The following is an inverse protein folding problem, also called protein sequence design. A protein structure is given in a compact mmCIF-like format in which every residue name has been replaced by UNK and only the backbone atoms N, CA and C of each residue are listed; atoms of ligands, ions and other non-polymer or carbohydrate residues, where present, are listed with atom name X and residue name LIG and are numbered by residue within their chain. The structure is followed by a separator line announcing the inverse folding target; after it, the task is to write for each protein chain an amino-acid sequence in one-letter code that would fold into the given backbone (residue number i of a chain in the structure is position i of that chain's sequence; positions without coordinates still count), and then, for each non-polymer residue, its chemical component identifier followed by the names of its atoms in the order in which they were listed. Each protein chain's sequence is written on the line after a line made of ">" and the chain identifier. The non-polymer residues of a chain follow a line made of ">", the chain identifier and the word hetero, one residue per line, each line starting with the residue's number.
data_IF_016164567162
#
_entry.id   IF_016164567162
#
_cell.length_a   1.000
_cell.length_b   1.000
_cell.length_c   1.000
_cell.angle_alpha   90.00
_cell.angle_beta   90.00
_cell.angle_gamma   90.00
#
_symmetry.space_group_name_H-M   'P 1'
#
loop_
_entity.id
_entity.type
_entity.pdbx_description
1 polymer ?
#
# COMPACT_ATOMS: atom_id res chain seq x y z
N UNK A 1 26.06 -22.01 -11.00
CA UNK A 1 26.13 -20.64 -10.54
C UNK A 1 25.75 -19.74 -11.87
N UNK A 2 25.16 -18.73 -11.30
CA UNK A 2 24.36 -17.10 -12.00
C UNK A 2 25.63 -16.24 -11.38
N UNK A 3 26.25 -15.28 -11.92
CA UNK A 3 26.76 -14.17 -11.84
C UNK A 3 26.03 -13.52 -11.07
N UNK A 4 26.84 -12.80 -9.74
CA UNK A 4 26.21 -12.26 -8.64
C UNK A 4 26.61 -10.57 -8.08
N UNK A 5 25.87 -9.50 -8.46
CA UNK A 5 26.33 -8.59 -7.95
C UNK A 5 26.48 -8.08 -6.79
N UNK A 6 27.56 -7.65 -5.83
CA UNK A 6 27.87 -7.14 -4.83
C UNK A 6 26.65 -6.08 -4.34
N UNK A 7 25.97 -5.96 -3.15
CA UNK A 7 25.33 -4.92 -2.82
C UNK A 7 26.04 -4.14 -1.67
N UNK A 8 25.91 -2.85 -2.26
CA UNK A 8 26.57 -1.83 -1.85
C UNK A 8 25.50 -1.21 -0.49
N UNK A 9 25.74 -0.03 0.31
CA UNK A 9 25.65 0.81 1.09
C UNK A 9 24.97 1.92 1.10
N UNK A 10 23.68 1.85 0.22
CA UNK A 10 22.80 3.34 -0.14
C UNK A 10 22.51 4.44 1.24
N UNK A 11 22.95 4.13 2.49
CA UNK A 11 23.41 5.21 3.57
C UNK A 11 24.05 6.07 3.34
N UNK A 12 25.26 5.68 2.81
CA UNK A 12 26.32 6.09 2.97
C UNK A 12 26.52 7.35 1.72
N UNK A 13 25.83 6.86 0.69
CA UNK A 13 25.65 7.53 -0.63
C UNK A 13 25.59 9.24 -0.12
N UNK A 14 26.66 9.61 -0.89
CA UNK A 14 27.32 11.59 -1.06
C UNK A 14 26.25 11.91 -2.38
N UNK A 15 26.04 13.13 -2.18
CA UNK A 15 24.97 13.79 -3.88
C UNK A 15 26.78 14.02 -3.96
N UNK A 16 26.60 13.80 -5.47
CA UNK A 16 27.57 13.69 -6.56
C UNK A 16 28.45 12.53 -6.74
N UNK A 17 28.97 11.46 -5.81
CA UNK A 17 28.87 10.16 -6.54
C UNK A 17 28.09 9.97 -7.55
N UNK A 18 29.36 9.25 -8.51
CA UNK A 18 29.03 8.59 -10.23
C UNK A 18 27.82 7.25 -9.73
N UNK A 19 26.81 7.64 -10.57
CA UNK A 19 25.91 5.89 -10.64
C UNK A 19 25.29 5.79 -12.23
N UNK A 20 25.74 4.47 -12.24
CA UNK A 20 25.23 3.67 -13.43
C UNK A 20 24.29 3.05 -13.55
N UNK A 21 23.57 3.33 -14.60
CA UNK A 21 22.22 2.82 -14.32
C UNK A 21 22.52 1.33 -15.40
N UNK A 22 22.00 0.11 -15.30
CA UNK A 22 21.85 -0.46 -16.27
C UNK A 22 20.17 -1.30 -16.10
N UNK A 23 19.78 -1.49 -17.65
CA UNK A 23 18.66 -2.13 -17.66
C UNK A 23 18.34 -2.32 -19.39
N UNK A 24 17.24 -2.52 -20.19
CA UNK A 24 16.48 -2.45 -21.31
C UNK A 24 15.55 -2.22 -21.90
N UNK A 25 16.20 -0.72 -21.85
CA UNK A 25 15.10 -0.01 -22.76
C UNK A 25 14.62 -0.28 -23.69
N UNK A 26 13.36 -0.34 -24.40
CA UNK A 26 12.79 -0.06 -25.23
C UNK A 26 12.76 -1.38 -26.28
N UNK A 27 13.55 -2.40 -24.93
CA UNK A 27 14.12 -3.82 -26.20
C UNK A 27 15.31 -3.78 -26.39
N UNK A 28 16.30 -3.12 -26.66
CA UNK A 28 17.56 -2.76 -27.30
C UNK A 28 18.01 -3.81 -27.18
N UNK A 29 17.98 -4.29 -25.65
CA UNK A 29 18.98 -5.07 -25.12
C UNK A 29 20.43 -4.75 -24.57
N UNK A 30 20.36 -4.75 -22.82
CA UNK A 30 21.55 -4.19 -22.25
C UNK A 30 22.27 -2.93 -22.48
N UNK A 31 21.13 -2.14 -21.91
CA UNK A 31 21.49 -0.46 -21.96
C UNK A 31 22.55 -0.03 -20.99
N UNK A 32 23.28 0.53 -20.83
CA UNK A 32 23.76 1.63 -19.36
C UNK A 32 24.19 2.78 -19.80
N UNK A 33 24.05 3.44 -18.87
CA UNK A 33 23.92 4.98 -18.79
C UNK A 33 24.45 5.38 -17.30
N UNK A 34 25.26 6.49 -17.07
CA UNK A 34 26.12 7.66 -16.21
C UNK A 34 25.61 8.67 -15.84
N UNK A 35 25.66 9.01 -14.66
CA UNK A 35 25.01 9.96 -14.18
C UNK A 35 25.47 9.90 -12.80
N UNK A 36 25.34 11.02 -12.08
CA UNK A 36 25.47 11.05 -10.32
C UNK A 36 24.42 10.77 -9.55
N UNK A 37 24.41 10.71 -8.23
CA UNK A 37 23.55 10.72 -7.62
C UNK A 37 23.73 12.44 -7.03
N UNK A 38 22.13 12.72 -7.21
CA UNK A 38 21.16 14.30 -7.53
C UNK A 38 20.95 14.90 -5.76
N UNK A 39 20.13 13.63 -5.62
CA UNK A 39 19.84 13.59 -4.47
C UNK A 39 19.51 12.55 -3.91
N UNK A 40 19.30 12.65 -2.06
CA UNK A 40 18.48 11.35 -1.19
C UNK A 40 17.11 11.61 -0.46
N UNK A 41 16.87 10.63 -0.57
CA UNK A 41 15.54 10.78 0.78
C UNK A 41 14.30 11.62 -0.43
N UNK A 42 14.01 11.33 -1.39
CA UNK A 42 12.93 12.02 -2.40
C UNK A 42 11.83 11.33 -2.31
N UNK A 43 10.93 12.02 -2.59
CA UNK A 43 9.26 11.78 -2.36
C UNK A 43 8.73 11.84 -3.65
N UNK A 44 7.95 10.63 -3.98
CA UNK A 44 7.04 11.04 -5.25
C UNK A 44 5.96 11.08 -4.86
N UNK A 45 4.63 11.01 -5.82
CA UNK A 45 3.77 10.19 -5.91
C UNK A 45 3.74 9.40 -6.79
N UNK A 46 3.45 7.95 -6.32
CA UNK A 46 2.92 6.75 -7.57
C UNK A 46 2.14 7.06 -8.59
N UNK A 47 2.41 6.72 -9.87
CA UNK A 47 1.70 7.02 -10.85
C UNK A 47 0.56 6.55 -10.69
N UNK A 48 -0.05 5.27 -9.86
CA UNK A 48 -1.30 5.02 -9.43
C UNK A 48 -1.98 5.54 -8.55
N UNK A 49 -1.87 6.76 -8.06
CA UNK A 49 -2.70 7.25 -7.09
C UNK A 49 -2.62 6.53 -6.06
N UNK A 50 -1.83 5.54 -5.64
CA UNK A 50 -1.75 4.57 -4.29
C UNK A 50 -0.94 4.92 -3.19
N UNK A 51 -0.60 6.47 -2.77
CA UNK A 51 0.16 7.01 -2.08
C UNK A 51 1.76 7.80 -3.00
N UNK A 52 2.60 7.19 -1.87
CA UNK A 52 4.12 8.11 -2.43
C UNK A 52 5.05 6.92 -2.25
N UNK A 53 6.60 6.79 -3.26
CA UNK A 53 7.27 6.31 -3.13
C UNK A 53 7.84 7.64 -2.29
N UNK A 54 8.73 7.04 -1.22
CA UNK A 54 9.68 8.06 -0.12
C UNK A 54 10.60 7.44 -0.06
N UNK A 55 11.93 7.68 0.20
CA UNK A 55 12.96 7.64 0.33
C UNK A 55 13.67 7.32 -0.61
N UNK A 56 13.95 7.85 -1.54
CA UNK A 56 14.19 7.40 -3.39
C UNK A 56 15.55 7.81 -3.36
N UNK A 57 16.46 7.53 -4.02
CA UNK A 57 17.83 8.27 -4.44
C UNK A 57 17.39 8.91 -6.04
N UNK A 58 17.85 10.36 -6.02
CA UNK A 58 17.52 10.84 -7.39
C UNK A 58 19.00 10.42 -8.37
N UNK A 59 18.61 10.69 -9.31
CA UNK A 59 20.02 10.42 -10.26
C UNK A 59 19.38 11.09 -11.78
N UNK A 60 20.33 11.50 -12.13
CA UNK A 60 20.52 12.17 -13.66
C UNK A 60 20.98 11.34 -14.98
N UNK A 61 21.69 10.12 -14.43
CA UNK A 61 21.67 8.94 -15.42
C UNK A 61 20.34 8.80 -16.13
N UNK A 62 20.27 8.55 -16.93
CA UNK A 62 19.02 8.34 -18.06
C UNK A 62 18.58 6.87 -17.74
N UNK A 63 17.47 7.29 -17.17
CA UNK A 63 16.29 6.03 -16.70
C UNK A 63 15.63 6.39 -17.64
N UNK A 64 14.82 5.16 -18.78
CA UNK A 64 13.94 5.70 -19.38
C UNK A 64 12.81 3.91 -18.86
N UNK A 65 11.95 3.78 -19.48
CA UNK A 65 10.96 2.41 -19.59
C UNK A 65 11.37 1.50 -20.04
N UNK A 66 11.94 0.16 -19.32
CA UNK A 66 12.43 -1.05 -19.41
C UNK A 66 13.80 -0.92 -19.01
N UNK A 67 14.28 0.25 -17.87
CA UNK A 67 15.32 0.44 -17.18
C UNK A 67 14.95 -0.20 -15.76
N UNK A 68 13.50 -0.07 -15.26
CA UNK A 68 12.83 -0.58 -13.90
C UNK A 68 13.12 -1.61 -13.63
N UNK A 69 13.24 -1.67 -12.86
CA UNK A 69 13.80 -3.69 -11.87
C UNK A 69 15.13 -3.44 -12.17
N UNK A 70 16.07 -3.09 -13.02
CA UNK A 70 17.33 -3.16 -12.95
C UNK A 70 18.30 -2.14 -12.05
N UNK A 71 19.43 -2.81 -11.99
CA UNK A 71 20.13 -1.74 -10.92
C UNK A 71 21.00 -0.45 -10.88
N UNK A 72 20.78 0.31 -10.08
CA UNK A 72 21.87 1.44 -9.77
C UNK A 72 22.95 1.11 -9.22
N UNK A 73 24.37 1.40 -10.09
CA UNK A 73 25.58 1.09 -9.33
C UNK A 73 26.06 2.04 -9.16
N UNK A 74 26.91 2.05 -7.86
CA UNK A 74 28.44 3.17 -8.01
C UNK A 74 29.63 2.31 -8.72
N UNK A 75 30.96 3.19 -8.83
CA UNK A 75 31.97 3.23 -9.55
C UNK A 75 32.40 1.77 -9.23
N UNK A 76 32.40 1.03 -8.02
CA UNK A 76 32.86 -0.40 -7.61
C UNK A 76 32.08 -1.47 -8.33
N UNK A 77 31.12 -0.98 -9.13
CA UNK A 77 29.74 -2.35 -9.50
C UNK A 77 28.95 -2.54 -8.80
N UNK A 78 28.89 -1.89 -7.69
CA UNK A 78 28.05 -2.67 -6.34
C UNK A 78 26.90 -2.03 -6.10
N UNK A 79 25.84 -2.74 -6.37
CA UNK A 79 24.11 -2.06 -5.90
C UNK A 79 23.61 -1.07 -5.23
N UNK A 80 23.52 -0.12 -5.57
CA UNK A 80 22.96 1.08 -4.36
C UNK A 80 21.73 1.18 -4.75
N UNK A 81 21.42 1.17 -5.94
CA UNK A 81 19.57 1.44 -6.12
C UNK A 81 19.05 0.27 -6.86
N UNK A 82 17.63 0.16 -6.87
CA UNK A 82 17.06 0.10 -7.89
C UNK A 82 15.95 0.87 -8.42
N UNK A 83 16.20 0.96 -10.12
CA UNK A 83 15.80 1.84 -11.02
C UNK A 83 14.32 1.72 -10.84
N UNK A 84 13.60 2.38 -10.59
CA UNK A 84 12.11 2.48 -10.23
C UNK A 84 11.10 3.67 -11.43
N UNK A 85 11.60 4.44 -11.19
CA UNK A 85 10.58 5.80 -11.90
C UNK A 85 11.46 6.94 -12.36
N UNK A 86 10.40 7.17 -13.06
CA UNK A 86 11.31 8.98 -13.79
C UNK A 86 9.81 9.98 -13.17
N UNK A 87 10.25 10.99 -13.30
CA UNK A 87 9.32 12.66 -13.60
C UNK A 87 8.92 12.02 -14.97
N UNK A 88 7.61 12.38 -15.55
CA UNK A 88 7.29 12.60 -16.66
C UNK A 88 8.18 13.23 -17.38
N UNK A 89 8.83 12.78 -18.51
CA UNK A 89 9.85 13.53 -19.61
C UNK A 89 9.02 15.00 -20.28
N UNK A 90 7.78 14.83 -20.18
CA UNK A 90 7.45 16.21 -20.94
C UNK A 90 7.45 17.65 -19.23
N UNK A 91 7.66 17.43 -18.41
CA UNK A 91 7.41 17.85 -16.90
C UNK A 91 9.14 18.26 -16.52
N UNK A 92 10.08 17.07 -16.92
CA UNK A 92 11.65 17.06 -16.17
C UNK A 92 11.75 16.05 -16.72
N UNK A 93 13.53 16.32 -17.66
CA UNK A 93 14.33 15.72 -18.29
C UNK A 93 15.48 14.91 -17.62
N UNK A 94 16.15 14.19 -16.94
CA UNK A 94 16.84 13.90 -16.54
C UNK A 94 16.40 13.89 -15.19
N UNK A 95 15.56 12.91 -14.72
CA UNK A 95 15.35 13.13 -13.18
C UNK A 95 14.80 11.54 -13.09
N UNK A 96 16.03 11.04 -12.57
CA UNK A 96 15.44 9.42 -12.85
C UNK A 96 15.26 8.78 -10.86
N UNK A 97 15.00 7.84 -10.83
CA UNK A 97 14.29 7.22 -9.17
C UNK A 97 14.69 6.13 -9.15
N UNK A 98 15.41 5.31 -8.24
CA UNK A 98 15.55 4.31 -8.00
C UNK A 98 15.51 4.02 -6.26
N UNK A 99 14.89 3.05 -6.18
CA UNK A 99 14.68 2.52 -4.42
C UNK A 99 16.02 2.14 -3.40
N UNK A 100 16.66 2.98 -2.89
CA UNK A 100 17.75 2.45 -2.30
C UNK A 100 17.68 1.03 -2.00
N UNK A 101 19.60 0.46 -2.05
CA UNK A 101 19.79 -0.99 -2.09
C UNK A 101 19.57 -1.64 -0.66
N UNK A 102 19.28 -1.07 0.83
CA UNK A 102 19.43 -1.02 2.36
C UNK A 102 17.95 -1.38 2.37
N UNK A 103 16.86 -0.79 1.29
CA UNK A 103 15.34 -0.77 1.12
C UNK A 103 15.02 -2.32 1.03
N UNK A 104 15.69 -2.69 0.07
CA UNK A 104 15.72 -4.23 -0.33
C UNK A 104 16.40 -5.10 0.69
N UNK A 105 17.63 -5.03 0.76
CA UNK A 105 18.11 -6.06 2.01
C UNK A 105 17.04 -5.50 3.25
N UNK A 106 16.51 -5.12 3.97
CA UNK A 106 15.43 -5.10 5.25
C UNK A 106 14.48 -6.09 4.71
N UNK A 107 14.08 -6.66 3.23
CA UNK A 107 12.81 -7.37 2.84
C UNK A 107 13.45 -8.47 2.60
N UNK A 108 14.45 -9.27 1.92
CA UNK A 108 15.01 -10.07 1.34
C UNK A 108 15.02 -11.19 1.97
N UNK A 109 15.43 -11.10 3.19
CA UNK A 109 15.13 -12.41 4.23
C UNK A 109 13.83 -12.67 4.25
N UNK A 110 12.93 -12.17 3.96
CA UNK A 110 11.22 -12.39 4.73
C UNK A 110 11.13 -12.81 3.24
N UNK A 111 11.25 -12.25 2.13
CA UNK A 111 10.84 -12.69 0.88
C UNK A 111 11.47 -14.23 0.42
N UNK A 112 13.05 -14.36 1.18
CA UNK A 112 13.39 -15.90 0.61
C UNK A 112 12.80 -16.74 1.43
N UNK A 113 12.81 -16.36 2.73
CA UNK A 113 11.95 -17.19 3.80
C UNK A 113 10.83 -17.76 3.65
N UNK A 114 9.93 -16.91 3.41
CA UNK A 114 8.38 -16.71 3.28
C UNK A 114 7.76 -16.83 2.00
N UNK A 115 8.46 -15.84 0.87
CA UNK A 115 7.76 -15.71 -0.10
C UNK A 115 6.85 -14.14 -0.18
N UNK A 116 7.03 -13.90 0.61
CA UNK A 116 6.01 -12.30 1.20
C UNK A 116 6.98 -11.46 2.20
N UNK A 117 6.51 -10.29 2.35
CA UNK A 117 6.71 -9.49 3.24
C UNK A 117 5.45 -8.83 4.23
N UNK A 118 6.32 -9.02 5.27
CA UNK A 118 5.77 -8.66 6.74
C UNK A 118 5.21 -7.08 6.54
N UNK A 119 3.88 -6.25 6.60
CA UNK A 119 3.59 -4.94 6.35
C UNK A 119 4.23 -4.46 8.11
N UNK A 120 4.89 -3.11 7.98
CA UNK A 120 4.93 -2.37 9.84
C UNK A 120 3.48 -2.15 9.98
N UNK A 121 3.47 -1.58 11.11
CA UNK A 121 2.00 -0.58 11.43
C UNK A 121 2.37 0.02 12.81
N UNK A 122 1.63 1.22 12.76
CA UNK A 122 1.57 1.68 13.67
C UNK A 122 0.21 1.26 15.06
N UNK A 123 -1.04 1.07 13.95
CA UNK A 123 -2.20 1.21 14.65
C UNK A 123 -2.93 2.35 15.14
N UNK A 124 -3.38 3.10 14.32
CA UNK A 124 -4.16 4.13 14.20
C UNK A 124 -5.02 4.32 12.80
N UNK A 125 -5.90 5.07 13.20
CA UNK A 125 -7.37 5.66 12.29
C UNK A 125 -6.52 6.93 12.41
N UNK A 126 -6.11 7.06 10.91
CA UNK A 126 -5.87 8.86 10.39
C UNK A 126 -6.67 9.26 9.48
N UNK A 127 -6.37 10.73 9.43
CA UNK A 127 -7.31 11.48 8.50
C UNK A 127 -5.82 12.79 7.82
N UNK A 128 -5.76 13.22 6.92
CA UNK A 128 -5.11 14.02 6.41
C UNK A 128 -5.44 14.97 6.86
N UNK A 129 -4.61 16.55 7.69
CA UNK A 129 -5.45 17.62 8.32
C UNK A 129 -5.70 18.54 6.67
N UNK A 130 -6.46 18.85 6.68
CA UNK A 130 -7.28 20.15 6.30
C UNK A 130 -7.61 21.29 6.96
N UNK A 131 -7.25 22.54 6.06
CA UNK A 131 -7.90 23.57 7.26
C UNK A 131 -9.21 23.35 7.52
N UNK A 132 -10.26 22.98 7.04
CA UNK A 132 -11.46 22.45 7.09
C UNK A 132 -12.03 22.07 8.69
N UNK A 133 -11.00 20.51 8.81
CA UNK A 133 -10.81 20.03 9.49
C UNK A 133 -9.78 20.66 10.98
N UNK A 134 -8.93 20.95 11.04
CA UNK A 134 -8.38 21.83 11.66
C UNK A 134 -9.11 23.26 12.71
N UNK A 135 -9.78 24.09 11.96
CA UNK A 135 -10.95 24.98 12.52
C UNK A 135 -12.04 24.56 13.19
N UNK A 136 -12.34 23.00 12.59
CA UNK A 136 -13.82 22.28 13.45
C UNK A 136 -13.38 21.63 14.60
N UNK A 137 -11.82 20.96 14.84
CA UNK A 137 -11.07 20.46 16.08
C UNK A 137 -10.59 21.67 16.72
N UNK A 138 -10.51 22.71 15.89
CA UNK A 138 -9.22 23.68 17.16
C UNK A 138 -7.82 23.02 17.34
N UNK A 139 -7.22 22.62 15.96
CA UNK A 139 -6.26 22.22 16.01
C UNK A 139 -5.05 23.24 15.74
N UNK A 140 -3.93 23.43 16.42
CA UNK A 140 -2.79 24.62 16.27
C UNK A 140 -1.89 24.64 15.07
N UNK A 141 -2.47 23.02 14.36
CA UNK A 141 -1.32 22.59 13.05
C UNK A 141 -2.57 22.80 11.82
N UNK A 142 -2.07 23.14 10.77
CA UNK A 142 -2.60 23.45 9.44
C UNK A 142 -2.24 22.05 8.69
N UNK A 143 -1.26 21.33 8.95
CA UNK A 143 -0.78 20.11 8.15
C UNK A 143 -0.35 19.20 9.27
N UNK A 144 -0.30 17.70 8.61
CA UNK A 144 0.16 16.35 8.69
C UNK A 144 -1.09 15.83 9.23
N UNK A 145 -0.93 14.50 9.94
CA UNK A 145 -1.69 13.68 10.26
C UNK A 145 -2.57 13.39 11.43
N UNK A 146 -3.75 13.62 11.32
CA UNK A 146 -4.73 13.94 12.75
C UNK A 146 -4.91 12.53 13.25
N UNK A 147 -4.62 12.08 14.14
CA UNK A 147 -5.31 10.57 14.72
C UNK A 147 -5.99 10.55 15.58
N UNK A 148 -7.35 10.22 14.44
CA UNK A 148 -8.98 9.84 14.84
C UNK A 148 -8.91 8.55 16.18
N UNK A 149 -8.42 7.92 15.84
CA UNK A 149 -8.59 6.66 17.02
C UNK A 149 -7.40 6.00 17.15
N UNK A 150 -7.00 5.56 18.31
CA UNK A 150 -5.60 4.73 18.51
C UNK A 150 -6.32 3.32 19.06
N UNK A 151 -5.87 2.09 18.18
CA UNK A 151 -5.70 0.84 18.04
C UNK A 151 -5.90 0.60 19.69
N UNK A 152 -6.59 -0.16 20.01
CA UNK A 152 -6.15 -0.64 21.49
C UNK A 152 -5.23 -2.11 21.97
N UNK A 153 -4.15 -1.98 22.65
CA UNK A 153 -2.57 -2.60 22.26
C UNK A 153 -1.98 -2.70 21.57
N UNK A 154 -2.01 -1.73 20.39
CA UNK A 154 -1.34 -1.08 19.53
C UNK A 154 -0.25 -0.53 19.86
N UNK A 155 0.81 -0.42 19.16
CA UNK A 155 2.45 0.28 19.32
C UNK A 155 2.15 1.54 19.58
N UNK A 156 1.54 2.33 18.54
CA UNK A 156 0.76 3.99 19.24
C UNK A 156 0.39 3.76 20.33
N UNK A 157 -0.44 2.91 21.13
CA UNK A 157 -0.90 3.06 22.47
C UNK A 157 0.17 2.68 23.52
N UNK A 158 0.52 2.01 23.11
CA UNK A 158 1.90 1.44 24.36
C UNK A 158 2.59 2.54 23.93
N UNK A 159 3.11 3.21 22.89
CA UNK A 159 3.88 4.48 23.33
C UNK A 159 3.92 5.99 23.51
N UNK A 160 1.98 5.93 23.97
CA UNK A 160 1.56 6.98 24.44
C UNK A 160 1.00 7.91 23.44
N UNK A 161 0.63 7.25 21.93
CA UNK A 161 0.00 8.43 21.43
C UNK A 161 -1.37 8.14 21.56
N UNK A 162 -2.02 9.36 20.95
CA UNK A 162 -3.82 9.64 22.17
C UNK A 162 -4.41 10.17 20.65
N UNK A 163 -5.29 9.64 20.76
CA UNK A 163 -6.79 10.44 19.94
C UNK A 163 -6.73 11.96 19.97
N UNK A 164 -6.93 12.63 19.03
CA UNK A 164 -6.55 13.82 18.62
C UNK A 164 -5.34 14.51 18.65
N UNK A 165 -4.04 13.93 18.72
CA UNK A 165 -2.92 14.01 18.30
C UNK A 165 -2.75 14.28 16.79
N UNK A 166 -2.05 15.07 16.01
CA UNK A 166 -1.11 15.37 14.98
C UNK A 166 -0.10 14.76 15.05
N UNK A 167 0.20 13.80 14.14
CA UNK A 167 1.35 13.29 13.58
C UNK A 167 2.20 14.27 12.42
N UNK A 168 3.31 14.60 12.81
CA UNK A 168 4.15 15.74 12.08
C UNK A 168 4.81 15.42 11.40
N UNK A 169 6.03 14.59 11.92
CA UNK A 169 7.44 13.80 11.61
C UNK A 169 7.36 12.04 12.15
N UNK A 170 7.90 11.39 11.43
CA UNK A 170 8.53 10.21 11.13
C UNK A 170 10.05 10.01 11.17
N UNK A 171 10.75 10.26 12.16
CA UNK A 171 12.34 9.93 11.92
C UNK A 171 12.82 11.18 11.08
N UNK A 172 12.31 12.13 11.76
CA UNK A 172 12.69 13.54 11.38
C UNK A 172 11.92 14.00 10.00
N UNK A 173 11.71 13.04 9.46
CA UNK A 173 10.63 13.36 7.84
C UNK A 173 9.60 14.06 7.95
N UNK A 174 9.07 15.23 7.94
CA UNK A 174 8.07 16.24 8.20
C UNK A 174 6.90 14.88 7.08
N UNK A 175 5.89 15.07 7.89
CA UNK A 175 4.38 13.91 7.15
C UNK A 175 3.53 15.43 6.90
N UNK A 176 2.70 15.45 5.40
CA UNK A 176 1.56 15.89 5.44
C UNK A 176 0.39 15.45 5.35
N UNK A 177 0.03 14.15 5.06
CA UNK A 177 -0.66 13.33 4.90
C UNK A 177 -0.96 11.69 4.95
N UNK A 178 -2.15 11.18 5.09
CA UNK A 178 -2.09 10.02 5.80
C UNK A 178 -1.53 8.70 4.96
N UNK A 179 -1.47 9.44 3.60
CA UNK A 179 -0.81 8.30 2.84
C UNK A 179 0.63 8.16 2.62
N UNK A 180 1.45 9.44 2.68
CA UNK A 180 2.26 9.90 3.14
C UNK A 180 3.03 8.99 4.38
N UNK A 181 2.14 9.18 5.45
CA UNK A 181 2.76 8.31 6.73
C UNK A 181 2.65 6.85 6.34
N UNK A 182 1.59 6.37 5.66
CA UNK A 182 1.64 5.10 5.36
C UNK A 182 2.25 4.40 4.60
N UNK A 183 3.31 5.47 3.44
CA UNK A 183 4.18 4.75 2.76
C UNK A 183 5.36 4.88 3.58
N UNK A 184 5.60 5.91 4.78
CA UNK A 184 6.94 5.64 5.39
C UNK A 184 7.21 4.75 6.07
N UNK A 185 6.35 4.47 6.89
CA UNK A 185 5.95 3.12 7.84
C UNK A 185 6.25 2.15 7.39
N UNK A 186 5.44 1.57 6.17
CA UNK A 186 5.68 0.66 5.20
C UNK A 186 7.23 0.27 4.89
N UNK A 187 8.11 1.58 4.92
CA UNK A 187 9.39 1.22 4.50
C UNK A 187 10.57 0.68 5.99
N UNK A 188 9.57 -0.08 7.12
CA UNK A 188 10.36 -0.67 8.24
C UNK A 188 10.08 -1.99 7.97
N UNK A 189 10.55 -2.67 8.87
CA UNK A 189 10.07 -4.10 9.32
C UNK A 189 9.15 -4.23 10.48
N UNK A 190 8.35 -4.71 10.57
CA UNK A 190 7.90 -4.88 12.03
C UNK A 190 9.24 -5.35 13.23
N UNK A 191 8.94 -4.88 14.20
CA UNK A 191 9.83 -4.40 15.70
C UNK A 191 10.58 -3.22 15.51
N UNK A 192 10.82 -2.94 14.17
CA UNK A 192 11.64 -1.54 14.25
C UNK A 192 11.29 -0.54 14.87
N UNK A 193 12.40 0.29 15.64
CA UNK A 193 12.03 1.46 16.61
C UNK A 193 11.99 2.60 15.67
N UNK A 194 11.03 3.34 15.92
CA UNK A 194 10.82 4.64 15.21
C UNK A 194 10.83 6.10 15.78
N UNK A 195 10.99 7.14 15.45
CA UNK A 195 10.38 8.61 16.64
C UNK A 195 9.25 9.66 16.19
N UNK A 196 8.05 9.01 16.43
CA UNK A 196 6.88 9.66 16.02
C UNK A 196 7.12 11.37 16.45
N UNK A 197 6.93 12.18 16.00
CA UNK A 197 6.40 13.99 16.60
C UNK A 197 5.06 13.99 16.37
N UNK A 198 4.59 14.28 17.45
CA UNK A 198 2.82 14.72 17.23
C UNK A 198 2.91 15.89 18.15
N UNK A 199 2.00 16.50 17.55
CA UNK A 199 1.06 18.03 17.73
C UNK A 199 -0.10 17.63 19.21
N UNK A 200 0.33 18.00 20.20
CA UNK A 200 -0.88 17.66 21.01
C UNK A 200 -1.28 19.33 22.05
N UNK A 201 -2.79 20.02 21.85
CA UNK A 201 -2.99 20.52 21.83
C UNK A 201 -1.91 22.13 21.82
N UNK A 202 -1.00 21.76 20.91
CA UNK A 202 -0.03 23.01 20.49
C UNK A 202 1.47 22.54 20.96
N UNK A 203 1.44 21.44 21.46
CA UNK A 203 3.13 21.34 22.01
C UNK A 203 3.31 20.14 21.15
N UNK A 204 4.36 20.30 20.54
CA UNK A 204 5.37 19.24 19.89
C UNK A 204 5.62 18.20 21.16
N UNK A 205 5.60 16.45 20.78
CA UNK A 205 5.98 15.58 21.95
C UNK A 205 6.68 14.58 20.75
N UNK A 206 7.55 13.80 21.01
CA UNK A 206 8.24 12.82 20.51
C UNK A 206 8.20 11.77 20.68
N UNK A 207 7.54 10.59 20.62
CA UNK A 207 7.26 9.35 21.30
C UNK A 207 8.25 8.25 20.59
N UNK A 208 8.93 7.53 21.04
CA UNK A 208 9.57 6.32 20.80
C UNK A 208 8.66 4.78 20.90
N UNK A 209 8.60 4.57 19.48
CA UNK A 209 7.57 3.46 18.69
C UNK A 209 8.50 2.41 18.56
N UNK A 210 7.86 1.44 18.91
CA UNK A 210 8.47 0.00 18.43
C UNK A 210 7.38 -0.44 17.09
N UNK A 211 7.60 -0.67 15.96
CA UNK A 211 6.27 -0.90 15.10
C UNK A 211 5.86 -2.28 15.53
N UNK A 212 4.83 -2.63 14.87
CA UNK A 212 4.07 -4.01 15.20
C UNK A 212 4.32 -4.63 13.99
N UNK A 213 4.02 -5.67 13.85
CA UNK A 213 2.85 -6.51 12.50
C UNK A 213 1.93 -5.91 12.24
N UNK A 214 1.56 -5.49 11.25
CA UNK A 214 0.09 -5.23 10.51
C UNK A 214 -0.57 -6.52 10.44
N UNK A 215 -1.85 -6.41 11.34
CA UNK A 215 -2.43 -7.38 11.35
C UNK A 215 -2.81 -7.79 10.07
N UNK A 216 -2.65 -8.83 9.55
CA UNK A 216 -2.82 -9.22 8.22
C UNK A 216 -4.77 -9.39 8.24
N UNK A 217 -5.08 -8.95 7.30
CA UNK A 217 -6.26 -9.93 7.26
C UNK A 217 -6.40 -11.03 7.37
N UNK A 218 -5.72 -11.54 8.03
CA UNK A 218 -5.29 -13.03 9.17
C UNK A 218 -6.41 -12.90 10.75
N UNK A 219 -7.25 -11.70 10.43
CA UNK A 219 -8.45 -11.79 11.26
C UNK A 219 -9.21 -12.35 9.56
N UNK A 220 -9.11 -12.20 8.83
CA UNK A 220 -9.58 -13.90 8.39
C UNK A 220 -9.14 -14.71 9.42
N UNK A 221 -10.07 -15.26 10.29
CA UNK A 221 -10.15 -16.47 10.44
C UNK A 221 -9.77 -17.16 9.16
N UNK A 222 -9.61 -18.25 9.14
CA UNK A 222 -10.36 -19.26 8.07
C UNK A 222 -11.47 -19.63 8.19
N UNK A 223 -12.47 -18.23 7.63
CA UNK A 223 -13.68 -18.09 7.63
C UNK A 223 -13.99 -18.24 5.93
N UNK A 224 -14.06 -19.70 5.95
CA UNK A 224 -14.28 -20.38 4.98
C UNK A 224 -16.01 -19.99 4.34
N UNK A 225 -15.98 -19.38 2.78
CA UNK A 225 -17.00 -18.91 2.48
C UNK A 225 -18.18 -19.93 2.60
N UNK A 226 -19.15 -19.26 3.04
CA UNK A 226 -20.73 -20.07 3.02
C UNK A 226 -21.07 -20.32 1.27
N UNK A 227 -21.04 -21.92 0.92
CA UNK A 227 -22.04 -21.47 -0.07
C UNK A 227 -23.27 -20.31 -0.37
N UNK A 228 -23.82 -20.23 -0.97
CA UNK A 228 -24.86 -19.40 -1.22
C UNK A 228 -25.29 -19.25 -2.47
N UNK A 229 -26.30 -19.83 -2.70
CA UNK A 229 -26.89 -19.75 -4.70
C UNK A 229 -25.84 -20.21 -5.26
N UNK A 230 -25.17 -21.17 -4.80
CA UNK A 230 -24.35 -21.53 -6.26
C UNK A 230 -22.55 -21.25 -6.23
N UNK A 231 -22.75 -19.89 -4.84
CA UNK A 231 -21.57 -19.29 -4.77
C UNK A 231 -20.71 -19.23 -4.15
N UNK A 232 -19.26 -19.85 -4.55
CA UNK A 232 -18.31 -20.10 -3.61
C UNK A 232 -17.33 -18.77 -3.79
N UNK A 233 -17.17 -17.59 -2.47
CA UNK A 233 -16.30 -16.51 -2.69
C UNK A 233 -15.30 -16.45 -2.08
N UNK A 234 -14.14 -15.45 -1.98
CA UNK A 234 -13.22 -15.33 -1.51
C UNK A 234 -12.71 -13.33 -1.25
N UNK A 235 -11.87 -12.84 -0.57
CA UNK A 235 -11.36 -11.71 -0.08
C UNK A 235 -10.90 -11.23 -1.45
N UNK A 236 -10.83 -10.07 -1.89
CA UNK A 236 -10.47 -9.62 -3.01
C UNK A 236 -8.97 -10.07 -2.90
N UNK A 237 -7.99 -9.95 -3.79
CA UNK A 237 -6.38 -9.98 -3.64
C UNK A 237 -5.99 -8.84 -4.68
N UNK A 238 -4.53 -8.80 -4.75
CA UNK A 238 -4.21 -7.25 -5.41
C UNK A 238 -4.23 -8.40 -7.05
N UNK A 239 -4.00 -9.80 -7.05
CA UNK A 239 -3.84 -10.42 -8.46
C UNK A 239 -5.06 -10.51 -8.94
N UNK A 240 -6.31 -10.89 -7.93
CA UNK A 240 -7.76 -10.61 -8.62
C UNK A 240 -7.94 -9.69 -9.49
N UNK A 241 -7.34 -8.43 -8.65
CA UNK A 241 -7.52 -6.97 -9.40
C UNK A 241 -7.08 -6.85 -10.68
N UNK A 242 -5.52 -6.85 -10.38
CA UNK A 242 -5.28 -7.07 -12.32
C UNK A 242 -5.68 -8.11 -12.96
N UNK A 243 -6.00 -9.47 -13.22
CA UNK A 243 -6.88 -10.40 -13.57
C UNK A 243 -7.94 -10.18 -14.27
N UNK A 244 -8.60 -9.78 -12.97
CA UNK A 244 -10.07 -9.47 -13.59
C UNK A 244 -10.67 -7.94 -14.38
N UNK A 245 -9.36 -6.95 -13.97
CA UNK A 245 -9.68 -5.48 -14.48
C UNK A 245 -10.33 -5.18 -13.47
N UNK A 246 -10.54 -5.35 -11.96
CA UNK A 246 -11.27 -4.71 -11.24
C UNK A 246 -10.84 -3.08 -10.84
N UNK A 247 -11.61 -2.40 -10.61
CA UNK A 247 -11.51 -1.03 -9.88
C UNK A 247 -10.74 -0.82 -8.79
N UNK A 248 -9.82 0.07 -8.64
CA UNK A 248 -9.00 -0.14 -7.68
C UNK A 248 -9.76 0.34 -6.02
N UNK A 249 -11.15 1.15 -6.45
CA UNK A 249 -11.90 1.66 -5.08
C UNK A 249 -13.11 0.60 -4.87
N UNK A 250 -12.83 -0.41 -5.71
CA UNK A 250 -14.41 -1.55 -5.89
C UNK A 250 -13.57 -2.38 -4.47
N UNK A 251 -14.52 -2.11 -3.35
CA UNK A 251 -14.19 -3.31 -2.19
C UNK A 251 -15.55 -4.37 -2.24
N UNK A 252 -15.13 -5.54 -2.03
CA UNK A 252 -15.99 -6.65 -2.66
C UNK A 252 -15.50 -7.84 -1.99
N UNK A 253 -16.35 -8.79 -2.51
CA UNK A 253 -15.81 -10.67 -2.25
C UNK A 253 -15.57 -11.22 -3.66
N UNK A 254 -14.38 -11.75 -4.30
CA UNK A 254 -14.69 -12.43 -5.73
C UNK A 254 -15.19 -13.56 -5.58
N UNK A 255 -15.63 -14.33 -6.49
CA UNK A 255 -16.36 -15.33 -7.13
C UNK A 255 -14.92 -16.18 -7.26
N UNK A 256 -14.94 -17.37 -6.67
CA UNK A 256 -14.13 -18.66 -7.10
C UNK A 256 -14.77 -19.45 -7.88
N UNK A 257 -15.73 -20.42 -7.23
CA UNK A 257 -16.49 -20.71 -8.00
C UNK A 257 -18.11 -20.50 -8.14
N UNK A 258 -18.48 -21.16 -9.32
CA UNK A 258 -20.05 -20.42 -9.43
C UNK A 258 -20.52 -21.83 -10.26
N UNK A 259 -21.86 -21.96 -9.50
CA UNK A 259 -22.92 -23.58 -10.01
C UNK A 259 -23.92 -21.94 -10.93
N UNK A 260 -23.98 -20.75 -11.01
CA UNK A 260 -25.25 -20.19 -11.09
C UNK A 260 -25.05 -19.76 -12.76
N UNK A 261 -26.26 -19.58 -13.64
CA UNK A 261 -26.15 -19.27 -14.47
C UNK A 261 -25.49 -18.00 -14.87
N UNK A 262 -26.26 -16.89 -13.84
CA UNK A 262 -26.03 -15.15 -13.95
C UNK A 262 -24.49 -14.97 -13.21
N UNK A 263 -24.10 -15.32 -12.31
CA UNK A 263 -22.83 -14.63 -11.60
C UNK A 263 -21.72 -15.51 -12.40
N UNK A 264 -20.36 -15.02 -12.67
CA UNK A 264 -19.31 -16.00 -13.11
C UNK A 264 -18.44 -15.83 -12.23
N UNK A 265 -17.37 -17.22 -12.21
CA UNK A 265 -15.88 -16.66 -11.51
C UNK A 265 -15.27 -15.41 -11.97
N UNK A 266 -14.82 -14.57 -11.22
CA UNK A 266 -14.09 -13.42 -11.50
C UNK A 266 -15.15 -11.93 -11.22
N UNK A 267 -16.63 -12.34 -11.23
CA UNK A 267 -17.47 -11.39 -10.46
C UNK A 267 -16.89 -10.69 -9.17
N UNK A 268 -17.16 -9.82 -8.87
CA UNK A 268 -17.16 -8.95 -7.08
C UNK A 268 -18.21 -8.60 -6.89
N UNK A 269 -18.64 -9.17 -5.39
CA UNK A 269 -20.09 -9.21 -4.82
C UNK A 269 -19.95 -8.11 -4.35
N UNK A 270 -20.59 -6.79 -4.54
CA UNK A 270 -19.78 -5.71 -3.36
C UNK A 270 -21.11 -5.07 -2.75
N UNK A 271 -22.45 -6.08 -2.63
CA UNK A 271 -23.85 -5.65 -2.56
C UNK A 271 -24.75 -6.94 -2.36
N UNK A 272 -25.87 -7.15 -1.48
CA UNK A 272 -26.68 -7.66 -0.89
C UNK A 272 -27.81 -7.00 -0.57
N UNK A 273 -28.88 -7.17 -1.14
CA UNK A 273 -30.18 -6.52 -0.30
C UNK A 273 -30.82 -7.99 -0.28
N UNK A 274 -32.11 -7.89 1.00
CA UNK A 274 -32.77 -8.74 1.43
C UNK A 274 -34.33 -8.11 1.60
N UNK A 275 -35.22 -8.54 1.10
CA UNK A 275 -36.36 -7.56 1.72
C UNK A 275 -36.37 -6.46 1.45
N UNK A 276 -35.49 -5.80 1.01
CA UNK A 276 -35.36 -4.52 0.43
C UNK A 276 -33.98 -3.62 1.31
N UNK A 277 -34.10 -4.29 2.17
CA UNK A 277 -32.42 -3.85 3.30
C UNK A 277 -31.29 -4.19 2.87
N UNK A 278 -30.76 -3.35 2.40
CA UNK A 278 -29.04 -3.19 1.64
C UNK A 278 -28.04 -3.58 2.76
N UNK A 279 -27.15 -4.21 2.21
CA UNK A 279 -25.55 -4.83 2.96
C UNK A 279 -24.81 -4.19 1.75
N UNK A 280 -23.44 -3.78 2.46
CA UNK A 280 -22.71 -3.66 1.48
C UNK A 280 -21.48 -4.96 2.03
N UNK A 281 -20.93 -5.39 1.27
CA UNK A 281 -20.11 -6.54 1.47
C UNK A 281 -18.69 -6.04 1.46
N UNK A 282 -17.86 -5.95 2.34
CA UNK A 282 -16.41 -5.36 1.96
C UNK A 282 -15.69 -6.76 2.20
N UNK A 283 -15.89 -7.83 2.92
CA UNK A 283 -15.00 -9.22 2.80
C UNK A 283 -16.15 -10.03 3.08
N UNK A 284 -15.36 -11.48 3.31
CA UNK A 284 -15.80 -12.77 3.64
C UNK A 284 -16.65 -12.87 4.51
N UNK A 285 -16.58 -11.85 5.76
CA UNK A 285 -16.87 -12.06 7.09
C UNK A 285 -18.63 -11.34 7.09
N UNK A 286 -18.56 -10.23 5.89
CA UNK A 286 -19.69 -9.19 5.65
C UNK A 286 -20.36 -10.21 5.12
N UNK A 287 -20.03 -11.00 3.75
CA UNK A 287 -20.49 -12.02 3.31
C UNK A 287 -21.74 -13.21 3.95
N UNK A 288 -20.24 -13.73 4.93
CA UNK A 288 -21.11 -15.10 6.04
C UNK A 288 -22.51 -14.40 6.23
N UNK A 289 -22.37 -12.91 7.19
CA UNK A 289 -23.15 -12.16 8.14
C UNK A 289 -24.43 -12.05 7.65
N UNK A 290 -24.43 -11.87 6.42
CA UNK A 290 -25.63 -11.49 5.57
C UNK A 290 -26.29 -12.88 5.00
N UNK A 291 -25.76 -13.76 4.67
CA UNK A 291 -25.66 -15.08 3.94
C UNK A 291 -26.37 -15.88 4.89
N UNK A 292 -26.03 -15.91 6.32
CA UNK A 292 -26.88 -16.59 7.68
C UNK A 292 -27.85 -15.89 8.26
N UNK A 293 -28.32 -14.77 7.65
CA UNK A 293 -29.49 -13.98 8.15
C UNK A 293 -30.83 -14.59 7.11
N UNK A 294 -30.57 -15.16 5.84
CA UNK A 294 -31.16 -15.33 4.64
C UNK A 294 -32.28 -16.47 5.15
N UNK A 295 -33.86 -16.42 5.00
CA UNK A 295 -34.61 -17.26 4.92
C UNK A 295 -35.09 -17.78 3.88
N UNK A 296 -35.64 -19.05 3.89
CA UNK A 296 -36.21 -19.11 2.74
C UNK A 296 -38.09 -18.29 2.85
N UNK A 297 -38.09 -18.01 1.37
CA UNK A 297 -39.00 -16.87 1.00
C UNK A 297 -38.82 -15.30 1.13
N UNK A 298 -37.84 -14.88 2.02
CA UNK A 298 -36.86 -14.26 1.22
C UNK A 298 -36.22 -13.45 -0.34
N UNK A 299 -36.63 -12.06 -0.26
CA UNK A 299 -36.09 -11.71 -1.57
C UNK A 299 -35.22 -10.80 -1.61
N UNK A 300 -34.43 -11.61 -2.50
CA UNK A 300 -32.82 -11.37 -2.24
C UNK A 300 -32.22 -10.66 -3.94
N UNK A 301 -31.50 -9.40 -3.73
CA UNK A 301 -30.58 -9.06 -4.84
C UNK A 301 -28.97 -9.23 -4.54
N UNK A 302 -28.60 -9.89 -5.33
CA UNK A 302 -26.74 -9.85 -5.55
C UNK A 302 -26.70 -8.81 -6.39
N UNK A 303 -25.61 -7.95 -6.04
CA UNK A 303 -24.86 -6.77 -6.61
C UNK A 303 -23.60 -6.96 -7.01
N UNK A 304 -23.16 -6.80 -8.11
CA UNK A 304 -21.78 -7.35 -8.57
C UNK A 304 -21.40 -6.60 -10.01
N UNK A 305 -20.04 -6.60 -9.94
CA UNK A 305 -19.11 -5.99 -10.94
C UNK A 305 -18.70 -7.37 -11.88
N UNK A 306 -18.68 -7.01 -12.94
CA UNK A 306 -18.37 -8.12 -14.11
C UNK A 306 -17.85 -7.60 -15.06
N UNK A 307 -16.81 -7.91 -15.79
CA UNK A 307 -15.94 -7.10 -17.04
C UNK A 307 -16.60 -5.56 -17.54
N UNK A 308 -16.36 -5.15 -16.50
CA UNK A 308 -16.40 -3.14 -16.66
C UNK A 308 -17.92 -3.12 -16.30
N UNK A 309 -18.81 -3.70 -16.03
CA UNK A 309 -20.55 -3.67 -15.98
C UNK A 309 -20.61 -3.90 -14.34
N UNK A 310 -21.42 -3.06 -13.76
CA UNK A 310 -22.42 -3.24 -12.52
C UNK A 310 -23.57 -3.51 -13.11
N UNK A 311 -23.83 -4.79 -12.39
CA UNK A 311 -25.07 -5.68 -12.74
C UNK A 311 -26.08 -6.25 -10.89
N UNK A 312 -27.23 -6.14 -11.83
CA UNK A 312 -27.93 -7.50 -9.89
C UNK A 312 -28.64 -8.27 -10.92
N UNK A 313 -28.36 -9.09 -9.35
CA UNK A 313 -29.31 -10.91 -10.13
C UNK A 313 -30.26 -10.56 -8.65
N UNK A 314 -31.51 -10.53 -8.99
CA UNK A 314 -32.87 -11.19 -8.13
C UNK A 314 -33.46 -12.36 -8.05
N UNK A 315 -33.74 -12.55 -6.94
CA UNK A 315 -34.21 -14.06 -6.93
C UNK A 315 -35.50 -14.03 -5.88
N UNK A 316 -36.53 -15.12 -5.63
CA UNK A 316 -37.42 -15.40 -4.42
C UNK A 316 -36.16 -16.49 -4.11
N UNK A 317 -35.69 -16.24 -2.28
CA UNK A 317 -35.03 -17.65 -2.06
C UNK A 317 -36.16 -18.70 -1.23
N UNK A 318 -36.05 -19.61 -2.48
CA UNK A 318 -36.70 -20.86 -1.92
C UNK A 318 -36.60 -22.30 -1.73
#
# INVERSE_FOLDING_TARGET
>A
DLPVLEMGDSDKLQIGEWAIAIGNPLGFQHTVTVGVISATGRKIPKPDGSGYYTNLIQTDAAINPGNSGGPLLNIYGQVIGINTAIINPTQAMNIGFAIPINTAKRFINQIIATGRVEKAYLGVYIQTVTEALAKSLGLKVTKGVYVSQVEKDSPAAKAGIKEGDVIVKLNGTIVESAEELTSLVRNYTPGTKVKVTVNRAGKEITLDVTLGTLPSQTGSSTTTSKEFYGLKVSNLTADDRSTYKIPAGLEGVIVKESKNSFIKVGAVIYRISVNGYSFDIKNVNDWNKVVDNIKKGDYIGIFYFYNGVNSVFSFRYN
#
